data_IF_677485158194
#
_entry.id   IF_677485158194
#
_cell.length_a   1.000
_cell.length_b   1.000
_cell.length_c   1.000
_cell.angle_alpha   90.00
_cell.angle_beta   90.00
_cell.angle_gamma   90.00
#
_symmetry.space_group_name_H-M   'P 1'
#
loop_
_entity.id
_entity.type
_entity.pdbx_description
1 polymer ?
#
# COMPACT_ATOMS: atom_id res chain seq x y z
N UNK A 1 23.76 8.43 -6.70
CA UNK A 1 23.60 8.31 -5.15
C UNK A 1 23.22 7.03 -5.41
N UNK A 2 23.93 6.07 -4.77
CA UNK A 2 23.77 4.83 -4.38
C UNK A 2 22.53 4.76 -3.09
N UNK A 3 21.68 4.02 -3.80
CA UNK A 3 19.93 3.62 -2.63
C UNK A 3 20.56 2.97 -2.23
N UNK A 4 20.09 3.73 -0.67
CA UNK A 4 20.37 3.32 0.46
C UNK A 4 19.14 2.54 0.86
N UNK A 5 18.72 1.92 0.07
CA UNK A 5 17.54 0.78 0.38
C UNK A 5 18.71 -0.63 1.63
N UNK A 6 17.11 -1.08 2.62
CA UNK A 6 18.15 -2.22 2.84
C UNK A 6 18.25 -3.42 1.95
N UNK A 7 19.22 -4.25 2.00
CA UNK A 7 19.44 -5.23 1.61
C UNK A 7 18.68 -6.27 2.14
N UNK A 8 17.66 -6.89 1.00
CA UNK A 8 16.27 -7.98 0.82
C UNK A 8 17.09 -9.35 2.15
N UNK A 9 18.24 -9.44 2.17
CA UNK A 9 19.17 -10.29 2.73
C UNK A 9 18.87 -9.99 4.30
N UNK A 10 19.07 -9.20 5.08
CA UNK A 10 18.56 -8.94 5.85
C UNK A 10 17.22 -8.17 6.54
N UNK A 11 16.10 -8.33 5.76
CA UNK A 11 14.99 -7.89 6.14
C UNK A 11 14.38 -9.61 6.77
N UNK A 12 13.48 -9.54 7.71
CA UNK A 12 12.74 -10.47 7.80
C UNK A 12 11.36 -10.16 7.99
N UNK A 13 10.94 -11.65 7.82
CA UNK A 13 9.16 -11.15 8.20
C UNK A 13 8.88 -12.72 8.41
N UNK A 14 8.35 -12.71 10.02
CA UNK A 14 7.76 -13.66 10.85
C UNK A 14 7.11 -15.04 10.24
N UNK A 15 6.23 -14.58 9.66
CA UNK A 15 4.99 -14.89 8.84
C UNK A 15 4.81 -15.16 7.40
N UNK A 16 4.00 -15.74 6.71
CA UNK A 16 3.92 -16.13 5.15
C UNK A 16 3.11 -14.96 5.03
N UNK A 17 4.24 -14.08 3.95
CA UNK A 17 3.17 -13.07 3.13
C UNK A 17 1.83 -12.89 3.07
N UNK A 18 1.11 -11.91 3.39
CA UNK A 18 -0.52 -12.22 2.46
C UNK A 18 -0.65 -12.78 1.41
N UNK A 19 -1.45 -13.94 1.06
CA UNK A 19 -1.85 -13.91 -0.43
C UNK A 19 -0.50 -14.52 -1.34
N UNK A 20 0.69 -14.30 -0.59
CA UNK A 20 1.77 -14.51 -1.74
C UNK A 20 1.52 -15.80 -2.90
N UNK A 21 0.38 -16.59 -2.10
CA UNK A 21 0.68 -17.72 -3.20
C UNK A 21 -0.15 -18.02 -4.49
N UNK A 22 -0.54 -16.30 -4.77
CA UNK A 22 -1.98 -16.26 -5.56
C UNK A 22 -0.97 -14.81 -6.57
N UNK A 23 0.48 -15.05 -6.15
CA UNK A 23 1.39 -13.92 -7.10
C UNK A 23 2.36 -15.03 -7.77
N UNK A 24 2.32 -14.36 -9.17
CA UNK A 24 3.43 -15.21 -10.53
C UNK A 24 4.56 -14.72 -10.19
N UNK A 25 4.98 -13.78 -8.78
CA UNK A 25 6.34 -13.42 -8.36
C UNK A 25 6.61 -13.56 -7.02
N UNK A 26 6.26 -14.77 -6.55
CA UNK A 26 6.47 -14.95 -4.68
C UNK A 26 7.22 -14.13 -4.04
N UNK A 27 8.63 -13.99 -4.27
CA UNK A 27 9.68 -13.01 -4.30
C UNK A 27 9.57 -12.47 -3.81
N UNK A 28 9.43 -11.47 -5.18
CA UNK A 28 9.17 -9.96 -5.21
C UNK A 28 8.07 -9.48 -4.27
N UNK A 29 7.24 -9.89 -4.21
CA UNK A 29 5.68 -9.86 -3.48
C UNK A 29 5.83 -9.92 -1.66
N UNK A 30 7.20 -10.82 -1.59
CA UNK A 30 7.55 -11.22 0.01
C UNK A 30 8.45 -9.99 0.06
N UNK A 31 9.21 -9.97 -0.45
CA UNK A 31 10.19 -8.28 -0.57
C UNK A 31 9.42 -7.05 -0.04
N UNK A 32 7.78 -7.19 -0.81
CA UNK A 32 6.84 -5.73 -0.26
C UNK A 32 6.74 -5.75 0.84
N UNK A 33 6.32 -7.10 1.65
CA UNK A 33 6.04 -7.67 2.75
C UNK A 33 7.47 -7.34 4.46
N UNK A 34 8.23 -7.78 3.68
CA UNK A 34 9.29 -7.63 4.87
C UNK A 34 10.33 -6.08 4.56
N UNK A 35 9.83 -5.33 3.85
CA UNK A 35 9.98 -3.61 3.94
C UNK A 35 8.61 -3.20 5.14
N UNK A 36 7.34 -3.91 4.78
CA UNK A 36 5.71 -3.53 5.49
C UNK A 36 6.20 -3.75 7.02
N UNK A 37 7.04 -4.66 6.95
CA UNK A 37 7.16 -5.71 8.38
C UNK A 37 8.52 -4.99 9.10
N UNK A 38 10.00 -4.47 8.26
CA UNK A 38 10.55 -3.56 9.08
C UNK A 38 10.31 -2.20 8.99
N UNK A 39 9.52 -1.27 8.38
CA UNK A 39 8.91 -0.21 8.79
C UNK A 39 7.98 -0.24 9.84
N UNK A 40 7.07 -0.86 10.23
CA UNK A 40 5.75 -1.28 10.91
C UNK A 40 5.62 -2.44 12.29
N UNK A 41 6.75 -3.24 11.68
CA UNK A 41 6.58 -4.39 12.52
C UNK A 41 4.58 -4.68 12.79
N UNK A 42 3.79 -4.83 12.04
CA UNK A 42 2.71 -5.06 12.08
C UNK A 42 2.86 -6.60 12.77
N UNK A 43 1.57 -7.06 13.36
CA UNK A 43 1.22 -8.62 13.45
C UNK A 43 1.08 -9.44 13.06
N UNK A 44 0.83 -10.49 12.92
CA UNK A 44 0.29 -11.40 11.76
C UNK A 44 -1.09 -11.14 11.72
N UNK A 45 -1.28 -11.04 10.64
CA UNK A 45 -2.95 -10.65 10.57
C UNK A 45 -3.61 -11.83 10.84
N UNK A 46 -3.05 -12.92 10.77
CA UNK A 46 -3.60 -14.47 10.79
C UNK A 46 -4.42 -15.23 12.06
N UNK A 47 -3.32 -14.30 13.19
CA UNK A 47 -3.31 -14.56 14.53
C UNK A 47 -4.89 -13.72 15.15
N UNK A 48 -5.38 -12.82 14.62
CA UNK A 48 -6.46 -11.93 14.55
C UNK A 48 -7.13 -12.81 15.14
N UNK A 49 -7.88 -12.41 16.67
CA UNK A 49 -8.88 -12.92 17.38
C UNK A 49 -10.08 -13.87 16.41
N UNK A 50 -11.03 -14.68 16.81
CA UNK A 50 -11.97 -15.02 15.82
C UNK A 50 -13.19 -14.58 16.69
N UNK A 51 -14.26 -13.51 16.09
CA UNK A 51 -14.98 -13.59 16.57
C UNK A 51 -16.15 -14.36 16.91
N UNK A 52 -16.79 -14.23 18.32
CA UNK A 52 -17.91 -15.32 18.78
C UNK A 52 -19.19 -15.11 18.74
N UNK A 53 -19.44 -13.84 18.42
CA UNK A 53 -20.86 -12.82 18.09
C UNK A 53 -20.73 -13.11 16.87
N UNK A 54 -22.27 -13.49 16.01
CA UNK A 54 -22.49 -13.40 14.81
C UNK A 54 -22.24 -11.65 14.61
N UNK A 55 -21.81 -11.79 12.99
CA UNK A 55 -22.08 -10.31 12.19
C UNK A 55 -23.40 -10.56 11.28
N UNK A 56 -23.91 -9.19 11.03
CA UNK A 56 -25.14 -9.05 10.10
C UNK A 56 -24.55 -9.61 8.73
N UNK A 57 -26.08 -9.96 8.12
CA UNK A 57 -25.39 -10.43 7.01
C UNK A 57 -25.00 -8.93 5.75
N UNK A 58 -25.68 -7.91 6.11
CA UNK A 58 -24.23 -6.61 5.33
C UNK A 58 -23.36 -6.51 5.75
N UNK A 59 -22.81 -7.17 7.10
CA UNK A 59 -21.45 -6.48 7.83
C UNK A 59 -20.20 -7.99 6.68
N UNK A 60 -20.92 -8.88 6.52
CA UNK A 60 -20.51 -10.16 5.92
C UNK A 60 -20.68 -10.29 4.42
N UNK A 61 -21.10 -9.41 3.74
CA UNK A 61 -21.05 -9.33 2.47
C UNK A 61 -20.14 -8.15 2.14
N UNK A 62 -20.10 -7.31 3.09
CA UNK A 62 -18.97 -5.89 3.01
C UNK A 62 -17.49 -6.92 3.12
N UNK A 63 -17.94 -7.68 4.10
CA UNK A 63 -16.17 -8.45 4.71
C UNK A 63 -15.54 -9.00 3.32
N UNK A 64 -16.70 -9.78 2.75
CA UNK A 64 -16.14 -11.00 1.67
C UNK A 64 -16.18 -10.22 0.66
N UNK A 65 -16.33 -9.12 0.40
CA UNK A 65 -16.65 -8.17 -0.95
C UNK A 65 -14.87 -7.78 -1.00
N UNK A 66 -14.77 -7.29 0.41
CA UNK A 66 -13.53 -6.67 0.62
C UNK A 66 -12.18 -8.05 0.09
N UNK A 67 -12.44 -8.81 0.86
CA UNK A 67 -11.88 -10.28 0.81
C UNK A 67 -11.60 -10.49 -0.49
N UNK A 68 -12.06 -10.56 -1.15
CA UNK A 68 -12.75 -10.94 -2.52
C UNK A 68 -11.44 -10.05 -3.71
N UNK A 69 -11.80 -9.09 -3.22
CA UNK A 69 -11.39 -7.68 -3.93
C UNK A 69 -9.45 -7.74 -4.00
N UNK A 70 -9.03 -7.94 -2.49
CA UNK A 70 -7.78 -8.13 -1.90
C UNK A 70 -7.33 -9.85 -2.61
N UNK A 71 -8.15 -10.56 -2.54
CA UNK A 71 -7.21 -11.85 -3.43
C UNK A 71 -7.56 -11.50 -4.66
N UNK A 72 -8.43 -10.76 -5.24
CA UNK A 72 -8.15 -10.65 -6.98
C UNK A 72 -6.60 -9.82 -7.11
N UNK A 73 -6.50 -8.69 -6.54
CA UNK A 73 -5.53 -7.76 -6.70
C UNK A 73 -4.27 -8.34 -6.17
N UNK A 74 -4.06 -10.03 -5.45
CA UNK A 74 -2.87 -10.08 -5.29
C UNK A 74 -2.70 -10.83 -6.69
N UNK A 75 -3.34 -11.26 -7.25
CA UNK A 75 -2.96 -11.91 -8.42
C UNK A 75 -2.86 -11.04 -9.54
N UNK A 76 -3.09 -9.75 -9.64
CA UNK A 76 -2.42 -8.45 -10.45
C UNK A 76 -0.78 -8.48 -11.15
N UNK A 77 -0.41 -8.58 -11.94
CA UNK A 77 0.57 -8.61 -12.49
C UNK A 77 1.54 -7.09 -11.63
N UNK A 78 1.06 -6.28 -11.68
CA UNK A 78 1.65 -4.72 -10.89
C UNK A 78 2.38 -4.53 -9.73
N UNK A 79 1.35 -5.69 -8.95
CA UNK A 79 2.02 -5.66 -7.70
C UNK A 79 3.63 -6.27 -7.63
N UNK A 80 3.97 -7.01 -8.43
CA UNK A 80 5.68 -7.74 -8.95
C UNK A 80 5.99 -7.34 -10.27
N UNK A 81 5.60 -6.06 -10.85
CA UNK A 81 5.91 -5.82 -12.07
C UNK A 81 7.09 -5.42 -11.98
N UNK A 82 8.62 -5.93 -12.59
CA UNK A 82 9.47 -5.13 -13.16
C UNK A 82 9.38 -4.07 -13.43
N UNK A 83 9.45 -2.31 -12.93
CA UNK A 83 9.43 -1.38 -13.60
C UNK A 83 10.66 -0.32 -13.66
N UNK A 84 10.82 0.48 -13.88
CA UNK A 84 12.71 0.98 -14.01
C UNK A 84 12.40 2.07 -14.22
N UNK A 85 12.95 3.39 -13.82
CA UNK A 85 12.89 4.62 -14.33
C UNK A 85 14.26 5.22 -14.38
N UNK A 86 14.84 5.72 -15.35
CA UNK A 86 16.40 5.94 -15.47
C UNK A 86 16.33 7.44 -15.83
N UNK A 87 16.48 8.17 -15.26
CA UNK A 87 16.71 9.73 -15.51
C UNK A 87 18.43 9.76 -16.04
N UNK A 88 18.79 10.17 -17.00
CA UNK A 88 20.34 10.50 -17.41
C UNK A 88 20.40 11.92 -17.58
N UNK A 89 21.73 12.98 -17.94
CA UNK A 89 21.57 13.81 -18.23
C UNK A 89 23.53 13.95 -18.67
N UNK A 90 23.46 14.26 -19.89
CA UNK A 90 24.74 14.32 -20.22
C UNK A 90 25.66 15.63 -19.81
N UNK A 91 24.53 16.81 -19.74
CA UNK A 91 25.55 17.77 -19.53
C UNK A 91 24.15 18.80 -18.65
N UNK A 92 24.92 19.69 -17.30
CA UNK A 92 24.05 20.24 -16.86
C UNK A 92 22.58 21.68 -17.80
N UNK A 93 23.63 21.68 -19.28
CA UNK A 93 22.67 22.43 -20.12
C UNK A 93 21.60 21.23 -20.96
N UNK A 94 22.07 19.80 -21.07
CA UNK A 94 21.02 19.18 -21.57
C UNK A 94 19.53 19.01 -21.19
N UNK A 95 18.72 18.89 -21.99
CA UNK A 95 17.46 17.64 -21.28
C UNK A 95 17.79 16.71 -20.26
N UNK A 96 16.84 16.58 -19.55
CA UNK A 96 16.94 14.73 -18.53
C UNK A 96 16.27 13.81 -19.54
N UNK A 97 17.24 13.19 -20.02
CA UNK A 97 16.55 11.94 -20.78
C UNK A 97 15.86 10.68 -19.94
N UNK A 98 14.92 10.34 -20.35
CA UNK A 98 13.71 9.77 -19.52
C UNK A 98 14.02 8.01 -19.69
N UNK A 99 13.88 7.16 -19.31
CA UNK A 99 13.68 5.55 -19.96
C UNK A 99 12.94 5.39 -19.04
N UNK A 100 11.70 4.90 -19.27
CA UNK A 100 10.73 4.16 -18.27
C UNK A 100 10.27 3.02 -19.05
N UNK A 101 10.26 1.94 -17.71
CA UNK A 101 10.20 0.87 -18.28
C UNK A 101 8.63 0.30 -17.60
N UNK A 102 7.10 0.77 -17.80
CA UNK A 102 6.01 0.58 -17.15
C UNK A 102 5.54 -0.38 -17.92
N UNK A 103 4.47 -0.96 -17.11
CA UNK A 103 3.31 -1.90 -17.62
C UNK A 103 2.15 -0.84 -18.75
N UNK A 104 1.20 -1.68 -19.52
CA UNK A 104 0.60 -0.72 -20.43
C UNK A 104 -1.08 -0.51 -19.20
N UNK A 105 -1.33 0.62 -19.98
CA UNK A 105 -2.38 1.47 -19.66
C UNK A 105 -3.55 0.23 -19.28
N UNK A 106 -3.93 -0.72 -20.15
CA UNK A 106 -4.66 -1.55 -19.65
C UNK A 106 -4.44 -2.08 -18.30
N UNK A 107 -3.25 -2.66 -17.68
CA UNK A 107 -2.91 -3.17 -16.82
C UNK A 107 -3.25 -2.35 -15.51
N UNK A 108 -2.36 -0.57 -15.57
CA UNK A 108 -2.34 0.20 -15.04
C UNK A 108 -4.30 0.79 -14.94
N UNK A 109 -4.89 1.05 -15.61
CA UNK A 109 -5.88 1.15 -15.51
C UNK A 109 -7.24 0.28 -14.61
N UNK A 110 -7.01 -0.89 -14.70
CA UNK A 110 -7.65 -2.20 -14.22
C UNK A 110 -7.31 -2.17 -12.80
N UNK A 111 -5.83 -2.17 -12.17
CA UNK A 111 -5.40 -2.15 -10.93
C UNK A 111 -6.03 -0.83 -10.44
N UNK A 112 -6.12 0.49 -11.28
CA UNK A 112 -6.57 1.38 -10.40
C UNK A 112 -7.57 1.85 -9.72
N UNK A 113 -8.45 1.32 -10.92
CA UNK A 113 -10.21 0.86 -10.73
C UNK A 113 -10.12 0.35 -9.47
N UNK A 114 -9.56 -0.91 -9.07
CA UNK A 114 -9.95 -1.79 -8.23
C UNK A 114 -9.17 -1.28 -6.76
N UNK A 115 -8.14 -0.69 -6.60
CA UNK A 115 -7.12 -0.04 -5.81
C UNK A 115 -8.29 1.11 -5.11
N UNK A 116 -9.22 2.33 -6.07
CA UNK A 116 -10.00 2.55 -5.80
C UNK A 116 -11.00 2.34 -4.91
N UNK A 117 -11.50 1.06 -5.40
CA UNK A 117 -12.60 0.29 -4.35
C UNK A 117 -11.82 0.30 -3.06
N UNK A 118 -11.00 -0.51 -3.02
CA UNK A 118 -10.42 -0.85 -1.46
C UNK A 118 -9.63 0.42 -0.30
N UNK A 119 -9.48 1.43 -1.21
CA UNK A 119 -8.83 2.70 -0.85
C UNK A 119 -9.94 3.91 -0.34
N UNK A 120 -10.76 3.97 -1.30
CA UNK A 120 -12.00 5.18 -0.86
C UNK A 120 -13.76 4.78 -0.28
N UNK A 121 -14.21 5.50 0.31
CA UNK A 121 -15.42 4.94 0.81
C UNK A 121 -16.50 4.26 0.15
N UNK A 122 -15.87 3.36 -0.36
CA UNK A 122 -16.93 2.38 -1.21
C UNK A 122 -17.56 1.37 -0.18
N UNK A 123 -18.57 0.76 -0.03
CA UNK A 123 -19.26 -0.31 1.09
C UNK A 123 -18.42 -1.13 1.23
N UNK A 124 -17.46 -1.52 0.47
CA UNK A 124 -16.37 -2.88 1.11
C UNK A 124 -14.82 -2.44 0.81
N UNK A 125 -14.81 -0.88 1.24
CA UNK A 125 -13.51 -0.40 1.67
C UNK A 125 -12.73 -0.56 2.94
N UNK A 126 -11.07 -0.79 2.79
CA UNK A 126 -10.44 -0.66 3.69
C UNK A 126 -11.35 0.14 5.43
N UNK A 127 -11.68 1.31 4.86
CA UNK A 127 -12.58 2.36 5.83
C UNK A 127 -13.49 1.54 6.40
N UNK A 128 -14.79 1.53 5.97
CA UNK A 128 -15.47 0.74 6.31
C UNK A 128 -15.48 -0.94 7.32
N UNK A 129 -14.32 -1.95 6.07
CA UNK A 129 -14.42 -3.29 7.17
C UNK A 129 -13.82 -3.33 7.72
N UNK A 130 -12.89 -2.02 8.01
CA UNK A 130 -11.80 -1.56 9.65
C UNK A 130 -13.13 -1.48 10.61
N UNK A 131 -13.77 -0.49 10.55
CA UNK A 131 -14.76 0.41 11.32
C UNK A 131 -16.03 -1.14 11.83
N UNK A 132 -15.83 -2.11 10.86
CA UNK A 132 -16.96 -3.11 10.76
C UNK A 132 -16.18 -3.97 12.36
N UNK A 133 -15.42 -4.50 11.95
CA UNK A 133 -14.55 -5.13 12.51
C UNK A 133 -13.92 -4.49 13.82
N UNK A 134 -14.08 -3.18 13.83
CA UNK A 134 -13.69 -2.53 14.94
C UNK A 134 -14.62 -2.84 16.08
N UNK A 135 -15.98 -2.36 15.75
CA UNK A 135 -17.13 -2.32 16.22
C UNK A 135 -17.16 -4.22 17.14
N UNK A 136 -17.27 -4.97 15.79
CA UNK A 136 -17.59 -6.34 16.15
C UNK A 136 -16.36 -6.69 17.31
N UNK A 137 -15.14 -6.12 17.36
CA UNK A 137 -14.40 -6.67 18.90
C UNK A 137 -14.85 -5.95 19.58
N UNK A 138 -15.52 -4.79 19.19
CA UNK A 138 -15.71 -3.72 20.93
C UNK A 138 -16.65 -4.74 21.65
N UNK A 139 -17.87 -4.88 20.62
CA UNK A 139 -18.70 -6.32 21.11
C UNK A 139 -18.43 -7.02 22.06
N UNK A 140 -17.48 -7.79 21.67
CA UNK A 140 -17.01 -8.94 22.06
C UNK A 140 -16.53 -8.86 23.88
N UNK A 141 -16.20 -7.49 24.07
CA UNK A 141 -15.74 -7.33 25.32
C UNK A 141 -14.63 -7.72 26.34
N UNK A 142 -13.97 -7.13 27.25
CA UNK A 142 -12.69 -8.37 28.35
C UNK A 142 -11.45 -7.70 27.32
N UNK A 143 -10.27 -8.69 27.25
CA UNK A 143 -9.30 -9.02 26.81
C UNK A 143 -9.52 -9.14 25.06
N UNK A 144 -10.41 -9.70 24.31
CA UNK A 144 -10.46 -9.82 23.08
C UNK A 144 -10.66 -8.26 22.32
N UNK A 145 -11.54 -7.71 23.00
CA UNK A 145 -11.71 -5.94 23.18
C UNK A 145 -10.58 -5.06 22.77
N UNK A 146 -10.00 -5.46 24.22
CA UNK A 146 -8.80 -5.34 24.14
C UNK A 146 -7.58 -5.01 23.28
N UNK A 147 -7.42 -6.48 22.79
CA UNK A 147 -6.32 -6.59 22.00
C UNK A 147 -6.49 -6.49 20.03
N UNK A 148 -8.16 -6.76 20.12
CA UNK A 148 -8.28 -6.60 18.57
C UNK A 148 -8.21 -5.02 18.24
N UNK A 149 -8.67 -4.19 19.19
CA UNK A 149 -8.80 -2.82 18.99
C UNK A 149 -7.45 -2.21 18.92
N UNK A 150 -6.44 -3.00 19.73
CA UNK A 150 -5.24 -2.43 19.65
C UNK A 150 -4.43 -2.79 17.82
N UNK A 151 -4.89 -4.03 17.95
CA UNK A 151 -4.01 -4.56 16.37
C UNK A 151 -5.04 -3.72 15.44
N UNK A 152 -5.81 -3.43 15.09
CA UNK A 152 -6.47 -2.48 14.52
C UNK A 152 -6.02 -1.24 14.38
N UNK A 153 -5.94 -0.34 15.63
CA UNK A 153 -5.31 0.91 15.21
C UNK A 153 -4.07 0.87 14.35
N UNK A 154 -3.16 -0.17 14.58
CA UNK A 154 -1.30 -0.38 14.50
C UNK A 154 -1.99 -0.43 13.09
N UNK A 155 -2.86 -0.88 12.10
CA UNK A 155 -3.26 -1.52 10.78
C UNK A 155 -3.78 -0.26 10.27
N UNK A 156 -4.23 0.75 11.13
CA UNK A 156 -5.55 1.89 10.65
C UNK A 156 -3.88 3.29 10.41
N UNK A 157 -2.85 3.18 11.58
CA UNK A 157 -1.91 3.90 11.72
C UNK A 157 -0.88 4.09 10.63
N UNK A 158 -0.40 2.29 10.28
CA UNK A 158 0.12 1.85 8.93
C UNK A 158 -0.19 2.65 7.77
N UNK A 159 -1.72 2.57 7.41
CA UNK A 159 -2.22 3.51 6.52
C UNK A 159 -2.05 4.53 6.11
N UNK A 160 -2.49 5.60 7.40
CA UNK A 160 -2.39 6.98 7.27
C UNK A 160 -0.62 7.23 7.10
N UNK A 161 0.04 6.50 7.47
CA UNK A 161 1.35 6.73 7.06
C UNK A 161 1.74 6.33 5.91
N UNK A 162 1.35 5.05 4.88
CA UNK A 162 1.49 4.93 3.83
C UNK A 162 0.83 6.36 2.79
N UNK A 163 -0.24 6.99 3.36
CA UNK A 163 -0.95 7.97 2.37
C UNK A 163 -0.24 9.30 2.83
N UNK A 164 0.74 9.66 3.86
CA UNK A 164 1.46 10.42 4.05
C UNK A 164 3.11 10.50 3.26
N UNK A 165 3.90 9.16 3.16
CA UNK A 165 4.79 8.53 2.71
C UNK A 165 5.18 7.47 2.35
N UNK A 166 5.47 7.13 1.22
CA UNK A 166 6.03 6.25 0.29
C UNK A 166 6.21 5.09 1.27
N UNK A 167 6.00 3.13 1.01
CA UNK A 167 6.94 2.56 1.87
C UNK A 167 8.27 2.14 1.34
N UNK A 168 9.23 2.52 0.05
CA UNK A 168 9.72 2.77 -0.16
C UNK A 168 10.52 4.26 0.59
N UNK A 169 10.26 4.68 0.83
CA UNK A 169 10.32 6.07 1.25
C UNK A 169 11.12 6.00 2.73
N UNK A 170 10.05 5.25 3.27
CA UNK A 170 9.93 5.06 4.57
C UNK A 170 10.99 4.46 5.00
N UNK A 171 11.07 3.06 4.51
CA UNK A 171 11.94 2.26 4.54
C UNK A 171 13.55 2.69 4.41
N UNK A 172 13.79 3.84 3.62
CA UNK A 172 15.30 4.32 2.89
C UNK A 172 15.40 5.17 4.05
N UNK A 173 13.95 5.60 4.53
CA UNK A 173 14.71 6.68 5.85
C UNK A 173 15.03 5.87 7.23
N UNK A 174 14.18 4.44 7.29
CA UNK A 174 14.62 4.13 8.10
C UNK A 174 15.46 3.44 8.21
N UNK A 175 16.13 2.90 7.20
CA UNK A 175 18.14 2.61 6.83
C UNK A 175 18.98 3.45 7.05
N UNK A 176 18.84 4.80 6.70
CA UNK A 176 19.50 5.92 6.38
C UNK A 176 19.24 6.15 8.01
N UNK A 177 18.67 6.51 9.12
CA UNK A 177 18.18 6.67 10.29
C UNK A 177 19.36 5.66 11.03
N UNK A 178 19.31 4.69 10.91
CA UNK A 178 20.29 3.42 11.20
C UNK A 178 21.71 3.51 11.05
N UNK A 179 22.48 3.88 9.51
CA UNK A 179 23.69 4.28 9.10
C UNK A 179 23.84 5.55 9.25
N UNK A 180 23.26 6.20 9.90
CA UNK A 180 23.70 8.39 9.40
C UNK A 180 24.94 8.49 10.66
N UNK A 181 25.54 9.44 10.39
CA UNK A 181 26.31 9.93 11.69
C UNK A 181 25.54 10.28 12.71
N UNK A 182 26.12 9.84 13.83
CA UNK A 182 25.03 10.55 15.16
C UNK A 182 25.64 12.10 15.22
N UNK A 183 24.45 12.65 15.48
CA UNK A 183 25.00 14.42 15.93
C UNK A 183 24.46 15.20 14.47
N UNK A 184 24.37 14.25 13.01
CA UNK A 184 24.38 15.07 12.14
C UNK A 184 22.50 14.99 11.91
N UNK A 185 22.06 16.18 11.22
CA UNK A 185 20.81 16.47 10.80
C UNK A 185 20.45 15.35 9.50
N UNK A 186 19.58 14.42 9.77
CA UNK A 186 19.35 13.59 8.54
C UNK A 186 18.50 14.31 7.42
N UNK A 187 19.17 14.23 5.89
CA UNK A 187 18.58 15.21 5.02
C UNK A 187 17.13 14.76 4.78
N UNK A 188 16.05 15.58 4.96
CA UNK A 188 15.03 14.98 4.94
C UNK A 188 14.23 15.45 3.26
N UNK A 189 13.93 14.51 2.58
CA UNK A 189 13.17 14.28 0.91
C UNK A 189 12.15 15.94 1.43
N UNK A 190 12.66 16.63 1.06
CA UNK A 190 11.48 17.91 0.69
C UNK A 190 10.52 16.98 -0.60
N UNK A 191 9.17 16.72 -0.85
CA UNK A 191 8.36 16.40 -1.36
C UNK A 191 7.26 16.91 -1.36
N UNK A 192 6.73 17.56 -2.48
CA UNK A 192 5.52 18.45 -2.57
C UNK A 192 4.40 17.99 -3.31
N UNK A 193 5.02 16.37 -3.37
CA UNK A 193 3.54 15.10 -3.31
C UNK A 193 3.45 14.49 -2.56
N UNK A 194 2.67 14.07 -1.53
CA UNK A 194 2.49 12.79 -0.79
C UNK A 194 1.93 11.74 -1.72
N UNK A 195 1.92 10.87 -0.85
CA UNK A 195 1.03 9.63 -1.92
C UNK A 195 -0.44 9.44 -1.86
N UNK A 196 -1.26 10.31 -1.08
CA UNK A 196 -2.40 10.51 -0.79
C UNK A 196 -2.74 11.45 -2.35
N UNK A 197 -1.83 12.58 -2.61
CA UNK A 197 -2.11 13.80 -3.53
C UNK A 197 -1.91 13.28 -4.77
N UNK A 198 -0.70 12.16 -4.84
CA UNK A 198 -0.27 11.42 -6.11
C UNK A 198 -2.05 10.99 -6.30
N UNK A 199 -2.13 9.67 -5.48
CA UNK A 199 -3.36 8.94 -5.76
C UNK A 199 -4.47 10.00 -6.33
N UNK A 200 -5.17 11.00 -5.70
CA UNK A 200 -5.90 11.70 -6.20
C UNK A 200 -5.30 12.45 -7.80
N UNK A 201 -4.67 12.70 -7.85
CA UNK A 201 -3.75 13.80 -8.86
C UNK A 201 -4.24 12.49 -10.25
N UNK A 202 -3.79 11.51 -9.90
CA UNK A 202 -3.70 10.20 -11.07
C UNK A 202 -4.76 9.59 -11.37
N UNK A 203 -5.92 9.22 -10.50
CA UNK A 203 -7.16 9.16 -10.31
C UNK A 203 -8.25 9.57 -11.26
N UNK A 204 -7.59 10.95 -10.60
CA UNK A 204 -8.97 12.13 -11.65
C UNK A 204 -8.57 12.71 -12.29
N UNK A 205 -7.25 13.04 -12.64
CA UNK A 205 -6.74 13.40 -13.37
C UNK A 205 -6.79 12.76 -14.78
N UNK A 206 -6.48 11.27 -14.89
CA UNK A 206 -5.74 10.62 -15.97
C UNK A 206 -6.80 9.10 -15.97
N UNK A 207 -6.57 8.39 -15.11
CA UNK A 207 -7.11 7.05 -14.95
C UNK A 207 -8.00 6.19 -14.84
N UNK A 208 -9.47 7.19 -14.36
CA UNK A 208 -10.70 6.55 -13.61
C UNK A 208 -11.19 8.16 -14.06
N UNK A 209 -11.46 8.73 -13.70
CA UNK A 209 -12.43 10.36 -14.01
C UNK A 209 -10.95 10.82 -14.93
N UNK A 210 -11.27 11.57 -15.62
CA UNK A 210 -10.73 12.78 -16.57
C UNK A 210 -11.31 14.09 -16.30
N UNK A 211 -11.54 14.57 -14.60
CA UNK A 211 -12.36 16.13 -14.41
C UNK A 211 -11.39 16.90 -13.59
N UNK A 212 -11.84 17.18 -12.67
CA UNK A 212 -11.07 18.43 -11.45
C UNK A 212 -9.64 18.31 -11.57
N UNK A 213 -9.16 17.41 -12.13
CA UNK A 213 -7.19 17.56 -11.88
C UNK A 213 -6.35 17.30 -13.11
N UNK A 214 -7.26 17.31 -14.39
CA UNK A 214 -7.06 16.95 -15.68
C UNK A 214 -5.86 18.00 -15.97
N UNK A 215 -5.87 19.50 -15.36
CA UNK A 215 -4.80 20.75 -15.71
C UNK A 215 -3.91 20.20 -14.77
N UNK A 216 -3.99 20.03 -13.30
CA UNK A 216 -2.89 20.01 -12.34
C UNK A 216 -2.07 18.40 -13.14
N UNK A 217 -2.50 17.72 -13.62
CA UNK A 217 -2.27 16.46 -14.28
C UNK A 217 -1.35 16.68 -15.68
N UNK A 218 -1.81 17.80 -16.62
CA UNK A 218 -1.20 18.37 -17.72
C UNK A 218 -0.04 18.97 -17.14
N UNK A 219 -0.10 20.05 -16.27
CA UNK A 219 1.26 20.46 -15.92
C UNK A 219 2.18 20.12 -15.38
N UNK A 220 2.13 18.65 -14.70
CA UNK A 220 2.74 17.78 -14.29
C UNK A 220 3.91 17.41 -15.21
N UNK A 221 3.16 17.37 -16.15
CA UNK A 221 3.94 16.24 -17.59
C UNK A 221 4.73 17.20 -18.79
N UNK A 222 4.29 18.58 -18.33
CA UNK A 222 5.14 20.32 -19.44
C UNK A 222 6.59 19.70 -19.06
N UNK A 223 7.15 19.26 -17.69
CA UNK A 223 8.29 18.56 -17.77
C UNK A 223 8.65 17.16 -17.90
N UNK A 224 8.66 16.42 -19.03
CA UNK A 224 8.74 15.02 -18.96
C UNK A 224 9.65 13.98 -18.27
N UNK A 225 10.49 14.52 -17.39
CA UNK A 225 11.16 13.98 -16.04
C UNK A 225 10.30 13.68 -15.18
N UNK A 226 9.64 15.13 -14.60
CA UNK A 226 8.96 14.92 -13.72
C UNK A 226 7.77 14.54 -13.34
N UNK A 227 6.74 14.58 -14.52
CA UNK A 227 5.55 13.39 -14.81
C UNK A 227 5.85 11.93 -14.58
N UNK A 228 7.24 11.62 -15.60
CA UNK A 228 7.35 9.94 -15.13
C UNK A 228 7.87 9.54 -13.60
N UNK A 229 8.67 10.99 -12.82
CA UNK A 229 9.14 10.13 -11.45
C UNK A 229 7.95 9.99 -10.95
N UNK A 230 6.63 11.24 -10.92
CA UNK A 230 6.01 11.44 -9.73
C UNK A 230 4.67 10.66 -10.32
N UNK A 231 4.57 9.70 -11.57
CA UNK A 231 3.75 8.75 -11.81
C UNK A 231 4.13 7.26 -11.40
N UNK A 232 5.47 7.61 -11.22
CA UNK A 232 6.18 6.00 -10.93
C UNK A 232 5.67 6.28 -9.30
N UNK A 233 6.16 7.29 -8.69
CA UNK A 233 5.72 7.57 -7.44
C UNK A 233 4.43 7.00 -7.01
N UNK A 234 3.46 7.57 -8.02
CA UNK A 234 1.95 7.13 -7.71
C UNK A 234 1.83 5.54 -7.79
N UNK A 235 2.60 4.93 -8.61
CA UNK A 235 2.01 3.64 -8.74
C UNK A 235 2.85 2.78 -7.62
N UNK A 236 4.19 3.37 -7.13
CA UNK A 236 4.65 2.92 -5.32
C UNK A 236 3.78 3.05 -4.94
N UNK A 237 3.14 4.04 -4.15
CA UNK A 237 2.31 5.03 -3.53
C UNK A 237 0.99 3.30 -3.06
N UNK A 238 0.18 3.38 -4.76
CA UNK A 238 -0.75 2.23 -4.53
C UNK A 238 -0.16 0.86 -3.93
N UNK A 239 1.03 -0.13 -4.73
CA UNK A 239 1.36 -1.06 -4.52
C UNK A 239 1.77 -1.05 -2.95
N UNK A 240 2.52 -0.57 -2.18
CA UNK A 240 2.82 -0.25 -1.19
C UNK A 240 1.24 -0.49 0.15
N UNK A 241 0.36 0.48 -0.33
CA UNK A 241 -1.11 0.51 -0.18
C UNK A 241 -2.28 -0.68 -0.42
N UNK A 242 -1.43 -1.28 -1.43
CA UNK A 242 -2.22 -2.65 -1.78
C UNK A 242 -1.75 -3.62 -0.82
N UNK A 243 -0.67 -3.80 -0.38
CA UNK A 243 -0.35 -4.94 0.60
C UNK A 243 -0.56 -4.81 1.50
N UNK A 244 -0.96 -3.69 1.72
CA UNK A 244 -1.32 -3.08 3.35
C UNK A 244 -2.72 -3.97 3.36
N UNK A 245 -3.52 -3.39 2.75
CA UNK A 245 -4.41 -3.89 2.20
C UNK A 245 -5.25 -5.59 2.02
N UNK A 246 -4.13 -6.12 1.42
CA UNK A 246 -3.53 -7.78 2.10
C UNK A 246 -3.90 -8.07 2.67
N UNK A 247 -2.56 -7.90 4.03
CA UNK A 247 -2.71 -8.20 5.37
C UNK A 247 -4.07 -7.70 6.03
N UNK A 248 -4.53 -6.38 5.91
CA UNK A 248 -5.84 -6.43 6.90
C UNK A 248 -7.28 -7.14 6.66
N UNK A 249 -7.09 -7.80 4.72
CA UNK A 249 -8.15 -8.91 4.53
C UNK A 249 -7.75 -10.70 5.13
N UNK A 250 -6.73 -10.57 5.88
CA UNK A 250 -5.88 -11.49 6.12
C UNK A 250 -6.86 -11.53 7.24
N UNK A 251 -6.39 -10.53 8.18
CA UNK A 251 -7.06 -9.86 9.54
C UNK A 251 -8.70 -10.22 9.04
N UNK A 252 -9.31 -9.48 8.09
CA UNK A 252 -10.73 -9.90 8.37
C UNK A 252 -10.67 -11.65 7.91
N UNK A 253 -10.50 -12.57 7.37
CA UNK A 253 -10.48 -13.61 7.02
C UNK A 253 -10.37 -13.89 8.71
N UNK A 254 -9.68 -14.48 9.30
CA UNK A 254 -9.34 -14.52 10.28
C UNK A 254 -10.88 -14.13 11.96
N UNK A 255 -11.05 -13.14 11.45
CA UNK A 255 -11.92 -12.42 12.41
C UNK A 255 -12.98 -13.67 11.99
N UNK A 256 -13.45 -13.30 10.87
CA UNK A 256 -14.68 -14.43 10.53
C UNK A 256 -14.40 -16.19 10.05
N UNK A 257 -13.66 -16.85 10.97
CA UNK A 257 -13.24 -17.84 9.96
C UNK A 257 -14.01 -19.35 11.33
N UNK A 258 -14.33 -18.26 12.19
CA UNK A 258 -15.09 -19.26 13.45
C UNK A 258 -16.02 -20.07 12.68
N UNK A 259 -16.78 -20.76 13.25
CA UNK A 259 -18.15 -22.14 12.88
C UNK A 259 -19.19 -20.92 12.15
N UNK A 260 -19.07 -21.30 10.81
CA UNK A 260 -20.39 -20.68 10.40
C UNK A 260 -21.75 -21.56 10.80
N UNK A 261 -22.46 -20.34 11.69
CA UNK A 261 -23.54 -20.74 12.85
C UNK A 261 -24.86 -20.31 11.46
#
# INVERSE_FOLDING_TARGET
MESVAPDSSELRLDFPAPYSELSKRPESFEFKWKLLNYVFALPDPSEFPVLTRPLSAEVLNAVDRYIHACRTMAGYSLLVADRSLQLSRASLFEPVAVSVDMPSDEVIRGFVTLFRQLSTDDTASFGVVKNHNRDAVLAEGGVLAASGRRTIKLWQAARAKLLETSLDDLAQMKALEATWPKGLSIPKSESTYTPAMLIDLFQYGEYIHWDGRRQDHEAIFRTPALGALLEFKFQNAQIGLTHLYLGFAKLAEAAVSGPKR
#
